data_IF_172359660031
#
_entry.id   IF_172359660031
#
_cell.length_a   1.000
_cell.length_b   1.000
_cell.length_c   1.000
_cell.angle_alpha   90.00
_cell.angle_beta   90.00
_cell.angle_gamma   90.00
#
_symmetry.space_group_name_H-M   'P 1'
#
loop_
_entity.id
_entity.type
_entity.pdbx_description
1 polymer ?
#
# COMPACT_ATOMS: atom_id res chain seq x y z
N UNK A 1 -17.83 1.40 9.48
CA UNK A 1 -18.00 -0.05 9.05
C UNK A 1 -17.23 -0.66 9.83
N UNK A 2 -16.89 -2.14 10.00
CA UNK A 2 -16.14 -2.89 10.77
C UNK A 2 -14.89 -3.02 9.93
N UNK A 3 -13.82 -3.24 10.12
CA UNK A 3 -12.20 -3.19 9.06
C UNK A 3 -12.44 -4.79 8.28
N UNK A 4 -13.50 -5.89 8.51
CA UNK A 4 -13.77 -6.92 8.12
C UNK A 4 -14.29 -6.41 6.05
N UNK A 5 -15.33 -5.83 6.56
CA UNK A 5 -16.02 -4.78 5.46
C UNK A 5 -15.45 -4.26 4.48
N UNK A 6 -14.33 -4.37 4.90
CA UNK A 6 -13.05 -3.31 3.65
C UNK A 6 -12.61 -4.33 2.60
N UNK A 7 -12.14 -5.70 2.45
CA UNK A 7 -11.91 -6.58 1.61
C UNK A 7 -12.19 -6.89 0.54
N UNK A 8 -13.78 -6.63 0.20
CA UNK A 8 -14.33 -6.23 -0.98
C UNK A 8 -13.86 -5.54 -2.07
N UNK A 9 -13.34 -3.72 -1.43
CA UNK A 9 -13.25 -2.84 -2.33
C UNK A 9 -11.71 -3.17 -2.62
N UNK A 10 -11.01 -3.48 -1.34
CA UNK A 10 -9.39 -3.89 -1.46
C UNK A 10 -8.78 -4.85 -2.43
N UNK A 11 -9.30 -5.85 -2.51
CA UNK A 11 -9.47 -7.08 -3.46
C UNK A 11 -9.56 -6.63 -5.04
N UNK A 12 -10.29 -6.04 -5.10
CA UNK A 12 -10.86 -5.35 -6.72
C UNK A 12 -10.50 -4.43 -6.90
N UNK A 13 -9.43 -3.16 -6.33
CA UNK A 13 -8.28 -2.60 -6.71
C UNK A 13 -6.85 -3.66 -6.36
N UNK A 14 -7.11 -4.47 -5.80
CA UNK A 14 -5.45 -4.96 -5.37
C UNK A 14 -4.95 -4.36 -4.56
N UNK A 15 -5.14 -3.87 -3.57
CA UNK A 15 -4.79 -2.89 -2.70
C UNK A 15 -4.82 -3.54 -0.93
N UNK A 16 -4.10 -4.27 -0.89
CA UNK A 16 -3.85 -5.01 0.56
C UNK A 16 -3.81 -3.99 1.87
N UNK A 17 -3.26 -2.80 1.62
CA UNK A 17 -3.24 -1.74 2.58
C UNK A 17 -4.30 -0.82 3.06
N UNK A 18 -5.53 -1.54 2.27
CA UNK A 18 -6.83 -0.66 2.31
C UNK A 18 -7.79 -2.00 3.80
N UNK A 19 -7.04 -3.06 3.07
CA UNK A 19 -7.97 -4.71 3.51
C UNK A 19 -7.54 -4.68 5.36
N UNK A 20 -8.60 -5.90 5.96
CA UNK A 20 -8.61 -5.90 7.00
C UNK A 20 -7.46 -6.46 7.75
N UNK A 21 -6.42 -7.10 7.12
CA UNK A 21 -5.25 -7.53 7.31
C UNK A 21 -4.28 -7.08 7.78
N UNK A 22 -4.44 -5.74 6.80
CA UNK A 22 -3.07 -4.11 7.52
C UNK A 22 -3.83 -3.85 8.77
N UNK A 23 -5.25 -3.45 8.91
CA UNK A 23 -5.74 -2.78 9.63
C UNK A 23 -5.68 -4.00 11.23
N UNK A 24 -5.31 -4.99 11.35
CA UNK A 24 -5.12 -6.19 12.17
C UNK A 24 -3.61 -5.93 12.61
N UNK A 25 -2.66 -5.56 11.59
CA UNK A 25 -1.28 -5.49 11.46
C UNK A 25 -1.08 -4.24 11.98
N UNK A 26 -1.73 -3.33 11.88
CA UNK A 26 -1.44 -2.25 12.44
C UNK A 26 -2.76 -1.51 13.84
N UNK A 27 -2.48 -2.70 14.56
CA UNK A 27 -3.19 -2.90 15.92
C UNK A 27 -2.69 -1.67 16.66
N UNK A 28 -1.49 -1.25 16.92
CA UNK A 28 -1.08 0.02 17.79
C UNK A 28 -1.86 1.01 17.51
N UNK A 29 -2.17 1.45 16.24
CA UNK A 29 -2.75 2.82 15.78
C UNK A 29 -4.31 2.67 16.01
N UNK A 30 -4.84 3.94 16.47
CA UNK A 30 -6.33 4.16 16.50
C UNK A 30 -6.80 3.78 14.84
N UNK A 31 -7.90 3.47 14.60
CA UNK A 31 -8.70 2.90 13.08
C UNK A 31 -10.09 3.27 13.08
N UNK A 32 -9.72 3.31 11.87
CA UNK A 32 -11.74 3.63 11.00
C UNK A 32 -11.25 3.54 9.74
N UNK A 33 -12.51 2.97 9.81
CA UNK A 33 -13.10 2.08 8.29
C UNK A 33 -14.28 3.12 8.10
N UNK A 34 -14.04 3.67 6.27
CA UNK A 34 -15.53 4.08 5.92
C UNK A 34 -15.97 3.59 4.79
N UNK A 35 -17.23 3.42 4.42
CA UNK A 35 -17.60 2.79 3.25
C UNK A 35 -18.16 4.02 2.55
N UNK A 36 -18.64 4.54 1.34
CA UNK A 36 -19.48 4.90 0.37
C UNK A 36 -20.43 3.88 -0.18
N UNK A 37 -21.56 4.21 -0.42
CA UNK A 37 -22.22 3.49 -1.51
C UNK A 37 -23.23 4.26 -2.12
N UNK A 38 -23.57 4.19 -3.35
CA UNK A 38 -24.65 4.34 -4.42
C UNK A 38 -25.89 4.57 -4.28
N UNK A 39 -26.87 5.10 -5.04
CA UNK A 39 -28.55 4.79 -4.69
C UNK A 39 -28.56 4.20 -4.57
N UNK A 40 -28.34 2.99 -4.93
CA UNK A 40 -28.76 1.30 -5.10
C UNK A 40 -27.87 0.81 -4.12
N UNK A 41 -27.19 1.28 -3.15
CA UNK A 41 -26.20 0.57 -1.96
C UNK A 41 -25.55 -0.58 -2.60
N UNK A 42 -25.26 0.12 -3.26
CA UNK A 42 -23.69 -0.58 -4.01
C UNK A 42 -22.11 0.34 -3.49
N UNK A 43 -21.33 -0.58 -2.87
CA UNK A 43 -20.31 -0.04 -2.50
C UNK A 43 -19.37 0.63 -3.28
N UNK A 44 -19.15 1.74 -3.68
CA UNK A 44 -18.53 2.59 -4.60
C UNK A 44 -17.20 3.08 -3.89
N UNK A 45 -16.87 3.02 -2.56
CA UNK A 45 -15.89 3.30 -1.93
C UNK A 45 -15.79 3.14 -0.76
N UNK A 46 -14.08 2.68 -0.33
CA UNK A 46 -13.69 2.34 0.98
C UNK A 46 -12.83 2.83 1.18
N UNK A 47 -12.84 2.95 2.75
CA UNK A 47 -11.03 4.11 3.27
C UNK A 47 -10.98 3.17 4.76
N UNK A 48 -9.67 2.82 4.96
CA UNK A 48 -9.09 2.61 6.14
C UNK A 48 -8.08 4.01 6.81
N UNK A 49 -8.49 4.40 7.40
CA UNK A 49 -7.82 5.79 8.30
C UNK A 49 -7.30 5.28 9.14
N UNK A 50 -6.07 5.25 9.45
CA UNK A 50 -5.42 4.64 10.79
C UNK A 50 -4.82 6.44 11.16
N UNK A 51 -5.10 6.18 12.81
CA UNK A 51 -4.56 7.55 13.54
C UNK A 51 -3.91 7.75 14.52
N UNK A 52 -2.96 8.95 14.92
CA UNK A 52 -1.66 8.32 15.66
C UNK A 52 -2.04 9.91 16.71
N UNK A 53 -2.09 9.89 17.81
CA UNK A 53 -2.16 10.83 18.97
C UNK A 53 -1.25 12.12 18.62
N UNK A 54 -1.26 13.27 18.69
CA UNK A 54 -0.63 14.08 18.85
C UNK A 54 0.23 14.40 20.29
N UNK A 55 1.74 14.30 20.53
CA UNK A 55 2.18 14.08 21.88
C UNK A 55 1.67 15.37 22.53
N UNK A 56 0.94 14.96 24.23
CA UNK A 56 0.57 16.49 24.68
C UNK A 56 -0.89 16.53 24.32
N UNK A 57 -1.66 16.55 23.56
CA UNK A 57 -2.81 17.48 23.07
C UNK A 57 -3.99 16.15 22.79
N UNK A 58 -5.14 16.34 22.63
CA UNK A 58 -6.47 16.13 22.49
C UNK A 58 -6.70 15.29 20.85
N UNK A 59 -5.56 16.28 20.17
CA UNK A 59 -5.25 16.16 18.49
C UNK A 59 -5.22 14.85 18.23
N UNK A 60 -5.31 14.52 17.07
CA UNK A 60 -4.63 13.25 16.18
C UNK A 60 -4.60 14.21 14.64
N UNK A 61 -3.64 12.99 14.23
CA UNK A 61 -3.08 12.82 12.50
C UNK A 61 -3.85 11.78 12.23
N UNK A 62 -4.44 12.12 10.69
CA UNK A 62 -4.59 10.68 9.87
C UNK A 62 -3.70 10.41 9.20
N UNK A 63 -3.69 9.05 8.57
CA UNK A 63 -3.25 8.78 7.14
C UNK A 63 -3.67 7.43 7.09
N UNK A 64 -3.86 7.57 5.70
CA UNK A 64 -5.31 6.67 4.48
C UNK A 64 -3.86 5.97 3.77
N UNK A 65 -3.40 4.90 4.34
CA UNK A 65 -1.70 4.27 3.24
C UNK A 65 -3.32 3.41 2.23
N UNK A 66 -2.29 4.16 1.02
CA UNK A 66 -2.37 3.59 -0.28
C UNK A 66 -4.46 3.74 -0.73
N UNK A 67 -4.62 4.79 0.21
CA UNK A 67 -6.25 5.37 -0.07
C UNK A 67 -6.81 6.77 -0.23
N UNK A 68 -8.07 6.75 -0.35
CA UNK A 68 -9.38 5.66 -0.06
C UNK A 68 -8.68 4.87 -1.75
N UNK A 69 -10.04 3.90 -1.74
CA UNK A 69 -10.32 3.10 -2.31
C UNK A 69 -11.58 3.20 -3.02
N UNK A 70 -11.66 3.75 -4.56
CA UNK A 70 -12.95 3.96 -5.45
C UNK A 70 -12.33 4.68 -6.43
N UNK A 71 -13.66 5.21 -7.52
CA UNK A 71 -12.71 5.56 -8.74
C UNK A 71 -12.72 7.36 -8.41
N UNK A 72 -11.41 7.69 -8.33
CA UNK A 72 -10.94 9.57 -7.55
C UNK A 72 -10.91 9.83 -9.38
N UNK A 73 -12.05 9.43 -10.57
CA UNK A 73 -12.04 10.33 -11.50
C UNK A 73 -13.27 10.96 -11.80
N UNK A 74 -14.18 9.88 -10.75
CA UNK A 74 -15.52 10.54 -10.35
C UNK A 74 -15.48 11.72 -9.29
N UNK A 75 -15.39 13.10 -9.70
CA UNK A 75 -15.68 14.46 -9.05
C UNK A 75 -16.73 14.44 -8.21
N UNK A 76 -17.69 13.87 -7.82
CA UNK A 76 -18.83 13.83 -7.17
C UNK A 76 -18.60 12.87 -6.16
N UNK A 77 -17.94 11.44 -6.39
CA UNK A 77 -17.54 11.04 -5.14
C UNK A 77 -16.65 11.33 -4.22
N UNK A 78 -15.43 11.83 -5.21
CA UNK A 78 -14.16 12.36 -4.63
C UNK A 78 -14.87 13.77 -3.53
N UNK A 79 -15.52 14.63 -3.88
CA UNK A 79 -16.52 15.39 -3.26
C UNK A 79 -16.82 15.65 -1.96
N UNK A 80 -17.79 14.38 -2.16
CA UNK A 80 -19.01 13.69 -0.90
C UNK A 80 -18.14 13.46 -0.23
N UNK A 81 -17.06 12.21 -0.31
CA UNK A 81 -16.03 11.66 0.56
C UNK A 81 -15.49 12.53 1.16
N UNK A 82 -14.83 13.85 0.35
CA UNK A 82 -13.96 14.77 0.94
C UNK A 82 -14.98 15.56 2.19
N UNK A 83 -15.80 16.16 2.21
CA UNK A 83 -17.15 16.76 2.75
C UNK A 83 -17.29 15.61 3.92
N UNK A 84 -17.73 14.63 3.87
CA UNK A 84 -17.47 14.10 4.79
C UNK A 84 -16.21 13.49 5.84
N UNK A 85 -15.36 13.20 5.30
CA UNK A 85 -13.94 13.10 6.00
C UNK A 85 -13.85 14.21 6.85
N UNK A 86 -14.19 16.18 6.10
CA UNK A 86 -13.61 16.54 7.04
C UNK A 86 -14.82 17.25 8.18
N UNK A 87 -15.90 16.77 8.03
CA UNK A 87 -16.77 16.91 9.53
C UNK A 87 -16.43 15.60 9.96
N UNK A 88 -15.99 13.97 9.59
CA UNK A 88 -15.33 13.59 10.36
C UNK A 88 -14.35 13.76 11.25
N UNK A 89 -13.40 14.09 10.53
CA UNK A 89 -11.76 14.79 11.19
C UNK A 89 -12.10 16.41 12.11
N UNK A 90 -13.42 16.76 11.75
CA UNK A 90 -13.31 18.01 13.28
C UNK A 90 -14.25 17.67 14.34
N UNK A 91 -14.54 16.32 14.21
CA UNK A 91 -15.51 15.67 15.19
C UNK A 91 -15.02 15.08 16.35
N UNK A 92 -14.09 14.43 15.31
CA UNK A 92 -12.83 13.30 16.01
C UNK A 92 -11.24 14.21 16.43
N UNK A 93 -11.03 15.60 16.54
CA UNK A 93 -10.01 15.72 16.53
C UNK A 93 -8.85 15.78 15.69
N UNK A 94 -9.33 15.38 14.44
CA UNK A 94 -7.71 15.24 13.47
C UNK A 94 -7.69 16.35 12.72
N UNK A 95 -6.59 16.67 13.16
CA UNK A 95 -5.81 18.28 12.32
C UNK A 95 -5.90 18.42 11.08
N UNK A 96 -4.91 16.92 10.37
CA UNK A 96 -4.90 16.67 8.99
C UNK A 96 -4.80 15.41 8.77
N UNK A 97 -4.97 15.23 7.79
CA UNK A 97 -4.94 13.62 6.99
C UNK A 97 -4.32 13.64 6.01
N UNK A 98 -3.27 12.43 5.71
CA UNK A 98 -2.29 12.44 4.62
C UNK A 98 -3.03 11.27 4.03
N UNK A 99 -3.09 10.97 2.41
CA UNK A 99 -3.52 10.58 1.82
C UNK A 99 -2.37 10.30 0.79
N UNK A 100 -1.69 8.78 0.14
CA UNK A 100 -1.35 8.05 -1.06
C UNK A 100 -1.61 7.08 -2.01
N UNK A 101 -2.72 8.09 -2.52
CA UNK A 101 -3.36 6.70 -3.57
C UNK A 101 -2.30 5.91 -4.33
N UNK A 102 -2.95 4.40 -4.26
CA UNK A 102 -2.62 3.30 -5.01
C UNK A 102 -2.58 3.94 -6.33
N UNK A 103 -3.24 4.40 -7.06
CA UNK A 103 -3.45 5.36 -8.62
C UNK A 103 -2.14 5.54 -9.38
N UNK A 104 -2.20 5.03 -9.97
CA UNK A 104 -1.03 5.62 -10.76
C UNK A 104 -1.35 6.69 -11.48
N UNK A 105 -0.08 7.84 -11.40
CA UNK A 105 -0.39 9.56 -11.97
C UNK A 105 0.25 9.26 -13.30
N UNK A 106 1.42 8.59 -13.62
CA UNK A 106 2.16 8.36 -14.58
C UNK A 106 2.12 6.97 -15.00
N UNK A 107 1.91 6.60 -16.53
CA UNK A 107 2.82 5.57 -16.76
C UNK A 107 3.70 5.80 -17.94
N UNK A 108 4.95 5.02 -18.18
CA UNK A 108 6.17 5.24 -18.53
C UNK A 108 6.53 6.63 -18.79
N UNK A 109 6.52 6.90 -17.87
CA UNK A 109 6.68 8.49 -17.12
C UNK A 109 5.82 9.58 -18.07
N UNK A 110 4.55 9.52 -18.90
CA UNK A 110 3.68 10.33 -18.85
C UNK A 110 2.40 10.42 -17.95
N UNK A 111 2.24 11.42 -17.97
CA UNK A 111 1.01 11.54 -17.16
C UNK A 111 -0.48 11.46 -17.94
N UNK A 112 -0.65 10.53 -17.44
CA UNK A 112 -1.72 9.64 -18.07
C UNK A 112 -2.92 10.72 -17.61
N UNK A 113 -4.49 10.54 -18.63
CA UNK A 113 -5.50 11.13 -18.69
C UNK A 113 -6.32 10.93 -17.65
N UNK A 114 -6.27 9.89 -17.21
CA UNK A 114 -7.25 9.45 -15.78
C UNK A 114 -6.13 9.97 -14.43
N UNK A 115 -4.83 10.01 -14.79
CA UNK A 115 -4.00 10.51 -13.20
C UNK A 115 -4.09 11.88 -13.31
N UNK A 116 -4.33 12.57 -14.22
CA UNK A 116 -4.35 13.95 -14.44
C UNK A 116 -5.82 14.43 -14.08
N UNK A 117 -7.13 13.80 -14.11
CA UNK A 117 -8.15 14.01 -13.53
C UNK A 117 -8.59 13.83 -12.10
N UNK A 118 -7.23 13.10 -11.60
CA UNK A 118 -7.48 11.89 -9.89
C UNK A 118 -7.06 12.92 -9.36
N UNK A 119 -6.04 13.24 -9.93
CA UNK A 119 -5.03 14.55 -9.50
C UNK A 119 -6.09 16.14 -9.51
N UNK A 120 -7.05 16.79 -10.68
CA UNK A 120 -6.83 17.84 -10.41
C UNK A 120 -8.51 17.73 -9.30
N UNK A 121 -9.16 16.69 -9.07
CA UNK A 121 -10.34 16.31 -8.41
C UNK A 121 -10.32 16.19 -7.54
N UNK A 122 -8.58 15.92 -6.64
CA UNK A 122 -8.28 15.67 -4.81
C UNK A 122 -7.94 17.54 -5.29
N UNK A 123 -7.11 18.39 -5.81
CA UNK A 123 -6.68 19.65 -5.65
C UNK A 123 -8.17 20.73 -5.30
N UNK A 124 -8.80 20.15 -6.67
CA UNK A 124 -10.31 21.21 -6.53
C UNK A 124 -11.00 21.26 -5.33
N UNK A 125 -10.98 19.67 -4.88
CA UNK A 125 -11.63 19.37 -3.16
C UNK A 125 -10.75 19.79 -1.73
N UNK A 126 -9.20 20.49 -2.16
CA UNK A 126 -8.90 21.22 -0.90
C UNK A 126 -7.33 20.41 -1.01
N UNK A 127 -7.56 19.26 -1.16
CA UNK A 127 -6.18 18.36 -0.82
C UNK A 127 -4.71 19.11 -1.65
N UNK A 128 -3.60 19.28 -0.72
CA UNK A 128 -2.26 19.83 -0.72
C UNK A 128 -1.69 18.62 -1.28
N UNK A 129 -0.83 18.49 -2.97
CA UNK A 129 0.16 17.83 -3.27
C UNK A 129 0.93 18.04 -2.70
N UNK A 130 1.89 17.28 -2.04
CA UNK A 130 2.88 17.13 -1.17
C UNK A 130 3.78 16.47 -2.60
N UNK A 131 5.26 17.05 -3.15
CA UNK A 131 5.82 16.51 -3.88
C UNK A 131 6.94 15.51 -3.22
N UNK A 132 7.17 14.08 -3.87
CA UNK A 132 7.84 13.24 -3.53
C UNK A 132 8.70 13.60 -2.86
N UNK A 133 9.68 13.44 -1.61
CA UNK A 133 10.30 13.55 -0.93
C UNK A 133 11.39 12.46 -0.50
N UNK A 134 12.36 12.34 -0.68
CA UNK A 134 13.44 11.29 -0.42
C UNK A 134 12.75 10.27 0.98
N UNK A 135 12.07 10.80 1.88
CA UNK A 135 11.78 10.52 3.28
C UNK A 135 10.40 10.23 3.39
N UNK A 136 9.18 10.44 2.58
CA UNK A 136 8.43 9.77 2.81
C UNK A 136 7.81 8.85 3.47
N UNK A 137 7.29 8.25 4.36
CA UNK A 137 7.45 6.76 5.30
C UNK A 137 6.34 5.92 4.30
N UNK A 138 6.30 6.33 3.08
CA UNK A 138 5.90 4.98 1.84
C UNK A 138 6.15 5.78 0.83
N UNK A 139 7.57 5.04 0.17
CA UNK A 139 8.23 5.41 -1.26
C UNK A 139 6.88 4.86 -1.85
N UNK A 140 6.68 5.67 -3.40
CA UNK A 140 5.66 4.95 -4.31
C UNK A 140 6.25 3.71 -4.69
N UNK A 141 5.54 3.33 -5.27
CA UNK A 141 6.11 1.78 -6.04
C UNK A 141 6.36 2.65 -7.48
N UNK A 142 7.79 2.47 -7.85
CA UNK A 142 8.10 3.06 -8.92
C UNK A 142 7.87 2.32 -10.15
N UNK A 143 7.70 0.79 -10.03
CA UNK A 143 7.49 0.02 -10.60
C UNK A 143 6.54 -1.42 -10.19
N UNK A 144 5.89 -1.47 -11.20
CA UNK A 144 4.74 -2.65 -11.26
C UNK A 144 5.14 -4.03 -12.36
N UNK A 145 5.05 -4.89 -12.01
CA UNK A 145 5.11 -5.65 -12.99
C UNK A 145 3.37 -6.45 -13.22
N UNK A 146 2.54 -6.28 -13.95
CA UNK A 146 1.54 -6.56 -14.39
C UNK A 146 1.33 -8.38 -14.46
N UNK A 147 0.79 -8.95 -14.11
CA UNK A 147 0.63 -10.50 -14.17
C UNK A 147 -0.62 -10.37 -15.17
N UNK A 148 -0.53 -11.12 -16.46
CA UNK A 148 -1.72 -11.51 -17.11
C UNK A 148 -2.07 -13.03 -16.89
N UNK A 149 -3.43 -12.94 -16.28
CA UNK A 149 -3.84 -14.18 -16.20
C UNK A 149 -4.37 -14.90 -17.03
N UNK A 150 -4.19 -14.80 -18.32
CA UNK A 150 -4.58 -15.33 -19.66
C UNK A 150 -3.43 -15.99 -20.44
N UNK A 151 -2.14 -15.60 -19.87
CA UNK A 151 -1.17 -15.88 -20.11
C UNK A 151 -0.99 -17.05 -18.90
N UNK A 152 0.44 -18.32 -19.77
CA UNK A 152 0.91 -19.09 -18.84
C UNK A 152 1.81 -18.61 -18.00
N UNK A 153 2.49 -18.91 -16.93
CA UNK A 153 3.53 -18.85 -16.19
C UNK A 153 4.75 -18.54 -16.96
N UNK A 154 5.36 -19.36 -17.65
CA UNK A 154 6.21 -19.09 -18.70
C UNK A 154 6.09 -18.12 -19.82
N UNK A 155 4.98 -18.08 -20.52
CA UNK A 155 4.91 -16.66 -21.26
C UNK A 155 5.20 -15.39 -20.77
N UNK A 156 4.59 -15.26 -19.47
CA UNK A 156 4.54 -13.80 -18.60
C UNK A 156 6.18 -13.98 -18.31
N UNK A 157 7.13 -14.88 -17.57
CA UNK A 157 8.26 -14.66 -17.15
C UNK A 157 9.04 -14.28 -18.17
N UNK A 158 9.15 -14.85 -19.22
CA UNK A 158 9.65 -14.62 -20.45
C UNK A 158 9.49 -13.15 -20.95
N UNK A 159 8.27 -12.78 -20.94
CA UNK A 159 7.79 -11.63 -21.39
C UNK A 159 8.55 -10.40 -20.61
N UNK A 160 8.24 -10.85 -19.43
CA UNK A 160 8.67 -9.55 -17.98
C UNK A 160 10.55 -9.66 -18.11
N UNK A 161 10.75 -10.55 -18.52
CA UNK A 161 12.19 -10.65 -18.13
C UNK A 161 13.06 -10.04 -19.81
N UNK A 162 12.37 -10.42 -20.63
CA UNK A 162 12.29 -9.56 -22.01
C UNK A 162 12.60 -7.82 -21.97
N UNK A 163 11.57 -7.65 -20.88
CA UNK A 163 10.91 -6.08 -20.56
C UNK A 163 12.31 -5.56 -19.69
N UNK A 164 12.89 -6.32 -19.20
CA UNK A 164 14.15 -5.69 -18.01
C UNK A 164 15.13 -5.05 -18.58
N UNK A 165 15.36 -4.08 -18.08
CA UNK A 165 17.02 -3.56 -18.39
C UNK A 165 18.41 -4.77 -18.75
N UNK A 166 18.97 -4.27 -19.37
CA UNK A 166 19.85 -5.33 -19.49
C UNK A 166 21.20 -5.66 -18.07
N UNK A 167 21.32 -4.82 -17.32
CA UNK A 167 21.91 -4.13 -16.58
C UNK A 167 21.51 -5.82 -15.29
N UNK A 168 20.00 -5.54 -15.20
CA UNK A 168 19.10 -6.41 -14.54
C UNK A 168 19.00 -7.94 -14.42
N UNK A 169 18.88 -8.21 -15.93
CA UNK A 169 19.23 -9.44 -16.41
C UNK A 169 20.57 -10.16 -16.22
N UNK A 170 21.62 -9.20 -16.56
CA UNK A 170 23.29 -9.59 -15.63
C UNK A 170 22.94 -10.15 -14.20
N UNK A 171 22.73 -9.11 -13.67
CA UNK A 171 22.77 -9.49 -12.51
C UNK A 171 21.99 -10.83 -11.73
N UNK A 172 20.57 -11.30 -12.73
CA UNK A 172 20.17 -12.30 -12.21
C UNK A 172 21.22 -13.40 -12.89
N UNK A 173 21.61 -13.82 -14.38
CA UNK A 173 22.45 -14.73 -14.18
C UNK A 173 23.70 -14.68 -13.71
N UNK A 174 23.73 -13.61 -13.11
CA UNK A 174 25.48 -13.27 -12.10
C UNK A 174 24.98 -14.31 -10.98
N UNK A 175 24.07 -14.42 -10.39
CA UNK A 175 23.10 -14.78 -9.45
C UNK A 175 22.92 -16.26 -9.28
N UNK A 176 22.28 -16.83 -10.34
CA UNK A 176 22.20 -18.12 -10.83
C UNK A 176 23.53 -18.84 -11.36
N UNK A 177 24.27 -18.23 -11.55
CA UNK A 177 25.73 -18.38 -12.07
C UNK A 177 26.85 -18.58 -10.66
N UNK A 178 26.60 -17.98 -9.53
CA UNK A 178 27.20 -18.62 -7.81
C UNK A 178 25.88 -18.87 -7.55
N UNK A 179 25.06 -20.07 -7.88
CA UNK A 179 24.10 -21.21 -7.18
C UNK A 179 23.68 -20.55 -6.53
N UNK A 180 22.98 -19.21 -6.26
CA UNK A 180 22.00 -18.68 -5.51
C UNK A 180 20.51 -19.05 -6.09
N UNK A 181 19.76 -19.75 -5.25
CA UNK A 181 18.80 -20.50 -5.20
C UNK A 181 17.52 -19.40 -4.55
N UNK A 182 16.73 -18.66 -5.22
CA UNK A 182 15.33 -18.26 -4.22
C UNK A 182 14.51 -19.30 -3.54
N UNK A 183 14.35 -19.05 -2.42
CA UNK A 183 13.36 -20.01 -1.88
C UNK A 183 12.33 -19.35 -1.05
N UNK A 184 11.18 -19.51 -1.31
CA UNK A 184 10.15 -18.80 -1.03
C UNK A 184 9.11 -19.48 0.42
N UNK A 185 8.76 -19.22 1.14
CA UNK A 185 8.50 -19.73 2.31
C UNK A 185 7.07 -18.92 2.62
N UNK A 186 5.76 -19.92 2.87
CA UNK A 186 4.40 -18.44 3.09
C UNK A 186 3.59 -19.28 4.02
N UNK A 187 2.91 -18.91 4.86
CA UNK A 187 1.85 -19.25 6.08
C UNK A 187 2.51 -19.80 7.24
N UNK A 188 2.28 -20.69 7.09
CA UNK A 188 2.75 -21.86 8.41
C UNK A 188 4.44 -22.60 8.03
N UNK A 189 4.36 -22.45 6.75
CA UNK A 189 6.03 -22.53 6.12
C UNK A 189 6.86 -21.89 7.00
N UNK A 190 6.76 -20.85 7.32
CA UNK A 190 7.38 -19.75 8.09
C UNK A 190 7.72 -21.06 9.58
N UNK A 191 8.83 -21.10 9.80
CA UNK A 191 9.38 -21.38 11.10
C UNK A 191 10.03 -20.32 11.52
N UNK A 192 10.76 -20.77 13.14
CA UNK A 192 11.58 -20.29 13.64
C UNK A 192 12.73 -20.22 13.20
N UNK A 193 13.26 -21.06 12.15
CA UNK A 193 14.72 -21.29 11.85
C UNK A 193 14.10 -20.37 10.90
N UNK A 194 13.47 -20.40 9.57
CA UNK A 194 13.29 -19.32 8.59
C UNK A 194 13.36 -17.75 8.43
N UNK A 195 12.25 -17.69 10.22
CA UNK A 195 12.44 -16.46 10.48
C UNK A 195 13.63 -15.73 10.53
N UNK A 196 14.59 -16.53 11.39
CA UNK A 196 15.87 -16.14 12.37
C UNK A 196 16.81 -15.80 10.82
N UNK A 197 16.68 -17.05 10.02
CA UNK A 197 17.90 -16.71 8.76
C UNK A 197 17.64 -15.39 7.66
N UNK A 198 16.07 -15.32 8.06
CA UNK A 198 15.39 -14.19 6.95
C UNK A 198 16.19 -12.74 7.86
N UNK A 199 15.98 -13.22 9.11
CA UNK A 199 15.94 -11.43 10.06
C UNK A 199 17.65 -11.51 10.30
N UNK A 200 18.31 -12.53 10.08
CA UNK A 200 19.96 -12.66 9.91
C UNK A 200 20.21 -12.06 8.49
N UNK A 201 20.08 -12.21 7.63
CA UNK A 201 20.18 -11.60 6.12
C UNK A 201 19.68 -9.94 6.22
N UNK A 202 18.88 -9.62 6.61
CA UNK A 202 18.09 -8.38 6.62
C UNK A 202 18.88 -7.96 7.29
N UNK A 203 19.53 -7.91 8.41
CA UNK A 203 20.49 -7.16 9.36
C UNK A 203 21.55 -6.70 8.27
N UNK A 204 22.46 -8.05 8.04
CA UNK A 204 23.63 -7.64 7.74
C UNK A 204 23.36 -6.90 6.27
N UNK A 205 22.24 -6.96 5.65
CA UNK A 205 21.98 -6.28 4.12
C UNK A 205 21.49 -4.70 4.75
N UNK A 206 21.11 -4.50 6.02
CA UNK A 206 20.96 -2.94 6.62
C UNK A 206 21.69 -1.95 7.60
N UNK A 207 22.92 -3.27 7.76
CA UNK A 207 23.97 -2.89 8.00
C UNK A 207 25.19 -2.32 7.11
N UNK A 208 25.05 -3.25 6.22
CA UNK A 208 25.93 -2.86 4.17
C UNK A 208 25.85 -1.52 3.58
N UNK A 209 24.13 -1.47 3.93
CA UNK A 209 23.50 0.01 2.73
C UNK A 209 23.14 0.76 3.70
N UNK A 210 23.41 0.60 5.33
CA UNK A 210 23.27 1.53 6.08
C UNK A 210 21.66 2.12 6.13
N UNK A 211 20.76 1.60 6.19
CA UNK A 211 19.32 1.62 7.24
C UNK A 211 18.85 1.02 7.88
N UNK A 212 17.70 1.71 8.60
CA UNK A 212 17.19 1.21 10.04
C UNK A 212 15.94 0.63 9.66
N UNK A 213 16.20 -0.64 10.22
CA UNK A 213 15.48 -1.87 10.32
C UNK A 213 13.87 -1.39 11.18
N UNK A 214 12.62 -1.77 11.42
CA UNK A 214 11.77 -2.23 12.14
C UNK A 214 12.43 -3.61 13.18
N UNK A 215 11.71 -3.40 14.68
CA UNK A 215 11.84 -4.75 15.58
C UNK A 215 11.18 -6.14 14.98
N UNK A 216 12.07 -7.21 15.47
CA UNK A 216 11.72 -8.49 14.88
C UNK A 216 10.36 -8.82 14.81
N UNK A 217 9.87 -8.06 16.37
CA UNK A 217 7.98 -8.00 16.82
C UNK A 217 7.75 -7.59 15.36
N UNK A 218 7.96 -6.69 14.76
CA UNK A 218 7.40 -6.12 14.34
C UNK A 218 6.81 -6.22 12.28
N UNK A 219 7.99 -7.85 12.24
CA UNK A 219 7.69 -8.49 11.03
C UNK A 219 7.05 -9.81 11.46
N UNK A 220 7.35 -10.16 12.84
CA UNK A 220 6.75 -11.49 13.33
C UNK A 220 5.05 -11.10 13.06
N UNK A 221 4.37 -10.00 13.71
CA UNK A 221 3.25 -9.19 13.60
C UNK A 221 2.64 -9.44 12.27
N UNK A 222 3.75 -9.02 11.27
CA UNK A 222 3.54 -8.74 9.97
C UNK A 222 2.47 -9.94 9.51
N UNK A 223 3.81 -11.04 9.72
CA UNK A 223 3.53 -12.69 9.29
C UNK A 223 1.99 -13.04 9.79
N UNK A 224 1.95 -13.03 10.91
CA UNK A 224 0.44 -13.25 11.58
C UNK A 224 0.17 -12.49 11.22
N UNK A 225 -0.47 -11.32 10.95
CA UNK A 225 -1.32 -10.42 10.18
C UNK A 225 -2.18 -11.07 9.22
N UNK A 226 -0.56 -11.40 7.66
CA UNK A 226 -1.80 -11.75 6.48
C UNK A 226 -1.65 -13.21 6.55
N UNK A 227 -1.10 -14.16 7.55
CA UNK A 227 -1.73 -15.34 7.51
C UNK A 227 -0.84 -15.98 6.63
N UNK A 228 -1.37 -17.06 5.48
CA UNK A 228 -1.21 -17.55 4.19
C UNK A 228 -0.98 -16.72 3.29
N UNK A 229 -1.25 -15.09 3.32
CA UNK A 229 -0.72 -14.75 2.30
C UNK A 229 0.56 -13.44 2.47
N UNK A 230 1.08 -14.42 3.59
CA UNK A 230 2.60 -13.57 4.44
C UNK A 230 3.77 -13.88 3.13
#
# INVERSE_FOLDING_TARGET
IPTSELDEKALEYGNVFQGHEWADFKKKYGKTAFAGEDGNGKRVLSCLMLTVPVFCTAMKVGYMVRGFVGDMTDETLVSEFTAFLREYMKKHHIVYAVIDPYESYKTDFEVTPDGQKRHENLLKNGYIHFPQKAYSMQRPTNYRVFWDRAKSAEEQEKEVFGKMKKMLRNSIATAENRGLEPVKFTGGKITEEVFSEFMRLFKETAENKHFGMKSDEYYRDQIKAFGEHS
#
